data_IF_798210694594
#
_entry.id   IF_798210694594
#
_cell.length_a   1.000
_cell.length_b   1.000
_cell.length_c   1.000
_cell.angle_alpha   90.00
_cell.angle_beta   90.00
_cell.angle_gamma   90.00
#
_symmetry.space_group_name_H-M   'P 1'
#
loop_
_entity.id
_entity.type
_entity.pdbx_description
1 polymer ?
#
# COMPACT_ATOMS: atom_id res chain seq x y z
N UNK A 1 -18.38 -2.77 24.79
CA UNK A 1 -16.64 -2.24 24.03
C UNK A 1 -16.80 -3.31 22.52
N UNK A 2 -16.50 -2.74 21.22
CA UNK A 2 -16.33 -3.68 19.79
C UNK A 2 -15.30 -4.23 19.80
N UNK A 3 -14.64 -5.87 19.65
CA UNK A 3 -13.69 -6.61 19.71
C UNK A 3 -13.31 -5.68 18.81
N UNK A 4 -11.92 -6.14 18.27
CA UNK A 4 -11.59 -5.26 17.03
C UNK A 4 -11.14 -6.71 15.52
N UNK A 5 -11.10 -6.24 14.43
CA UNK A 5 -11.53 -7.05 13.32
C UNK A 5 -10.36 -8.28 13.88
N UNK A 6 -11.22 -9.67 13.44
CA UNK A 6 -10.13 -10.26 13.04
C UNK A 6 -8.72 -10.15 12.54
N UNK A 7 -9.28 -9.05 10.87
CA UNK A 7 -8.17 -9.26 10.06
C UNK A 7 -7.93 -7.69 9.64
N UNK A 8 -6.93 -7.02 9.48
CA UNK A 8 -7.01 -5.85 9.17
C UNK A 8 -7.03 -5.65 8.00
N UNK A 9 -7.82 -3.86 7.71
CA UNK A 9 -7.99 -3.70 6.27
C UNK A 9 -6.62 -3.89 5.38
N UNK A 10 -6.93 -4.26 3.86
CA UNK A 10 -5.65 -4.11 3.38
C UNK A 10 -6.05 -3.15 2.17
N UNK A 11 -5.07 -2.41 2.43
CA UNK A 11 -4.50 -1.06 1.50
C UNK A 11 -3.80 -1.18 0.68
N UNK A 12 -4.29 -0.45 -0.30
CA UNK A 12 -3.32 -0.74 -1.62
C UNK A 12 -2.75 0.86 -1.50
N UNK A 13 -1.46 1.16 -2.28
CA UNK A 13 -1.11 2.64 -1.97
C UNK A 13 -0.86 3.08 -3.41
N UNK A 14 -1.15 3.75 -4.14
CA UNK A 14 -0.84 4.58 -5.50
C UNK A 14 0.02 5.05 -5.48
N UNK A 15 1.10 5.16 -5.94
CA UNK A 15 2.35 5.73 -5.76
C UNK A 15 3.04 5.74 -4.78
N UNK A 16 4.73 5.44 -4.92
CA UNK A 16 5.78 5.64 -3.72
C UNK A 16 6.91 6.25 -4.29
N UNK A 17 6.52 7.81 -4.15
CA UNK A 17 7.27 8.92 -4.62
C UNK A 17 7.73 9.50 -3.03
N UNK A 18 7.92 10.58 -2.99
CA UNK A 18 8.04 11.12 -1.77
C UNK A 18 7.05 11.09 -0.67
N UNK A 19 6.08 11.67 -1.14
CA UNK A 19 4.77 11.31 -0.02
C UNK A 19 4.48 10.35 0.16
N UNK A 20 4.50 8.86 -0.96
CA UNK A 20 3.91 7.67 -0.77
C UNK A 20 4.69 7.24 0.41
N UNK A 21 6.04 7.35 0.34
CA UNK A 21 7.22 6.56 0.68
C UNK A 21 7.34 7.35 2.56
N UNK A 22 7.15 8.39 2.35
CA UNK A 22 7.50 9.66 3.77
C UNK A 22 6.56 9.29 4.51
N UNK A 23 5.25 9.13 4.41
CA UNK A 23 4.17 9.65 4.78
C UNK A 23 3.06 8.70 5.23
N UNK A 24 2.34 8.35 3.53
CA UNK A 24 1.30 7.44 3.32
C UNK A 24 1.68 6.16 3.73
N UNK A 25 2.64 5.63 3.57
CA UNK A 25 3.28 4.08 3.83
C UNK A 25 3.48 3.80 5.28
N UNK A 26 4.31 4.46 6.03
CA UNK A 26 5.06 4.43 7.58
C UNK A 26 3.03 4.55 8.04
N UNK A 27 2.67 5.30 7.85
CA UNK A 27 1.01 5.88 8.57
C UNK A 27 0.52 4.39 8.34
N UNK A 28 0.09 4.11 7.42
CA UNK A 28 -0.76 2.73 6.86
C UNK A 28 -0.60 1.57 7.59
N UNK A 29 1.49 1.58 7.89
CA UNK A 29 2.07 0.44 8.34
C UNK A 29 1.54 0.02 9.60
N UNK A 30 1.93 1.64 10.46
CA UNK A 30 1.62 1.77 12.00
C UNK A 30 0.51 1.90 12.12
N UNK A 31 -0.60 1.68 11.32
CA UNK A 31 -2.09 2.13 12.35
C UNK A 31 -2.68 0.86 12.26
N UNK A 32 -2.93 0.57 13.65
CA UNK A 32 -4.28 -0.43 13.81
C UNK A 32 -4.80 -0.65 13.42
N UNK A 33 -5.40 -2.15 12.97
CA UNK A 33 -6.30 -2.31 12.11
C UNK A 33 -6.34 -2.16 10.40
N UNK A 34 -5.24 -1.18 9.87
CA UNK A 34 -4.72 -1.61 8.29
C UNK A 34 -3.12 -2.25 7.92
N UNK A 35 -3.29 -2.80 7.16
CA UNK A 35 -1.92 -3.49 6.36
C UNK A 35 -1.49 -2.77 5.05
N UNK A 36 -0.40 -2.52 4.94
CA UNK A 36 0.13 -1.98 3.32
C UNK A 36 -0.09 -3.69 2.58
N UNK A 37 -1.01 -3.64 1.63
CA UNK A 37 -0.83 -5.24 1.51
C UNK A 37 -0.03 -4.89 -0.13
N UNK A 38 -0.19 -3.42 -1.10
CA UNK A 38 -0.10 -3.46 -2.00
C UNK A 38 0.34 -2.20 -2.63
N UNK A 39 1.52 -2.11 -3.13
CA UNK A 39 1.76 -0.44 -3.70
C UNK A 39 2.30 -0.55 -5.06
N UNK A 40 1.49 0.46 -5.82
CA UNK A 40 1.53 0.55 -7.30
C UNK A 40 2.83 1.50 -7.27
N UNK A 41 3.80 1.04 -8.00
CA UNK A 41 5.03 2.15 -8.27
C UNK A 41 6.16 0.89 -9.31
N UNK A 42 5.93 1.41 -10.82
CA UNK A 42 7.00 0.95 -11.63
C UNK A 42 8.39 1.15 -11.50
N UNK A 43 8.95 2.34 -10.71
CA UNK A 43 10.30 2.43 -10.75
C UNK A 43 10.94 1.46 -10.11
N UNK A 44 11.90 1.00 -10.46
CA UNK A 44 12.89 -0.03 -10.20
C UNK A 44 13.95 0.57 -8.63
N UNK A 45 14.05 1.31 -8.53
CA UNK A 45 14.92 2.31 -7.54
C UNK A 45 13.45 2.35 -5.88
N UNK A 46 12.52 2.32 -6.65
CA UNK A 46 11.41 2.77 -5.75
C UNK A 46 10.68 1.35 -4.79
N UNK A 47 10.33 0.33 -6.24
CA UNK A 47 10.51 -1.22 -5.86
C UNK A 47 11.14 -1.46 -4.97
N UNK A 48 12.94 -1.20 -5.09
CA UNK A 48 13.80 -1.87 -3.97
C UNK A 48 13.36 -1.33 -2.76
N UNK A 49 13.23 0.16 -2.89
CA UNK A 49 13.08 0.93 -1.66
C UNK A 49 11.89 0.66 -0.80
N UNK A 50 10.60 -0.03 -0.86
CA UNK A 50 9.69 -0.44 -0.65
C UNK A 50 9.69 -1.80 -0.37
N UNK A 51 10.87 -2.89 -0.61
CA UNK A 51 11.02 -4.03 -0.24
C UNK A 51 12.20 -4.12 0.76
N UNK A 52 12.70 -3.00 1.03
CA UNK A 52 13.41 -2.82 2.23
C UNK A 52 13.01 -2.15 3.75
N UNK A 53 11.80 -1.31 3.11
CA UNK A 53 10.92 -0.39 4.21
C UNK A 53 9.50 -1.05 4.65
N UNK A 54 8.79 -1.72 3.40
CA UNK A 54 7.94 -3.04 3.88
C UNK A 54 7.84 -4.46 3.21
N UNK A 55 8.78 -5.23 3.46
CA UNK A 55 8.63 -6.66 3.06
C UNK A 55 7.60 -7.31 3.18
N UNK A 56 6.54 -6.70 3.73
CA UNK A 56 5.41 -7.66 3.57
C UNK A 56 4.37 -6.64 2.47
N UNK A 57 4.03 -6.08 2.11
CA UNK A 57 4.02 -5.27 0.78
C UNK A 57 4.31 -5.72 -0.92
N UNK A 58 3.44 -5.91 -1.34
CA UNK A 58 3.69 -6.46 -2.71
C UNK A 58 3.82 -5.15 -3.86
N UNK A 59 4.71 -4.76 -4.72
CA UNK A 59 4.55 -4.15 -6.02
C UNK A 59 4.39 -4.83 -7.13
N UNK A 60 3.39 -3.88 -7.40
CA UNK A 60 2.57 -3.53 -9.15
C UNK A 60 3.01 -2.98 -9.82
N UNK A 61 2.94 -2.79 -11.19
CA UNK A 61 3.97 -1.89 -11.70
C UNK A 61 2.52 -0.98 -11.98
N UNK A 62 1.07 -1.12 -12.18
CA UNK A 62 0.36 -0.56 -13.02
C UNK A 62 -1.39 -0.98 -11.81
N UNK A 63 -1.87 0.61 -11.88
CA UNK A 63 -3.20 0.36 -11.31
C UNK A 63 -4.25 -0.79 -11.41
N UNK A 64 -3.54 -1.10 -12.63
CA UNK A 64 -4.94 -2.08 -13.48
C UNK A 64 -5.04 -3.21 -12.52
N UNK A 65 -3.80 -3.74 -12.22
CA UNK A 65 -3.70 -4.83 -11.35
C UNK A 65 -4.54 -4.87 -10.21
N UNK A 66 -4.75 -3.84 -9.59
CA UNK A 66 -5.56 -3.40 -8.47
C UNK A 66 -7.06 -4.13 -9.00
N UNK A 67 -7.39 -2.99 -10.26
CA UNK A 67 -8.90 -3.69 -10.99
C UNK A 67 -9.06 -4.82 -10.86
N UNK A 68 -7.51 -5.78 -11.77
CA UNK A 68 -8.01 -6.95 -11.95
C UNK A 68 -8.29 -7.79 -11.31
N UNK A 69 -8.30 -7.57 -9.47
CA UNK A 69 -8.66 -8.15 -8.52
C UNK A 69 -8.95 -7.27 -7.72
N UNK A 70 -10.16 -6.79 -7.51
CA UNK A 70 -10.96 -5.73 -6.51
C UNK A 70 -10.85 -6.76 -5.43
N UNK A 71 -11.31 -8.00 -4.93
CA UNK A 71 -11.60 -8.74 -3.56
C UNK A 71 -10.18 -8.60 -3.10
N UNK A 72 -9.13 -8.13 -3.52
CA UNK A 72 -7.91 -8.55 -3.10
C UNK A 72 -7.44 -6.90 -1.50
N UNK A 73 -8.11 -6.31 -2.34
CA UNK A 73 -7.91 -4.83 -1.26
C UNK A 73 -9.18 -4.87 -0.90
N UNK A 74 -9.10 -3.35 0.39
CA UNK A 74 -10.36 -3.03 1.05
C UNK A 74 -10.09 -1.76 0.89
N UNK A 75 -9.01 -0.88 0.90
CA UNK A 75 -9.37 0.55 0.73
C UNK A 75 -7.98 0.55 -0.31
N UNK A 76 -8.50 1.99 -1.36
CA UNK A 76 -7.04 2.49 -1.88
C UNK A 76 -6.93 3.38 -1.96
N UNK A 77 -5.30 4.15 -1.01
CA UNK A 77 -4.89 5.75 -1.04
C UNK A 77 -4.15 6.23 -2.30
N UNK A 78 -4.44 7.22 -3.00
CA UNK A 78 -3.84 7.67 -4.02
C UNK A 78 -2.92 8.81 -3.58
N UNK A 79 -1.27 8.77 -3.58
CA UNK A 79 -0.62 9.72 -3.49
C UNK A 79 0.31 10.20 -4.30
N UNK A 80 -0.25 9.52 -5.15
CA UNK A 80 0.59 10.09 -7.19
C UNK A 80 0.31 11.43 -7.16
N UNK A 81 1.43 11.89 -7.75
CA UNK A 81 1.56 13.73 -7.95
C UNK A 81 0.72 13.78 -8.90
N UNK A 82 0.37 14.92 -9.16
CA UNK A 82 -0.81 15.20 -9.95
C UNK A 82 -0.02 15.38 -11.34
#
# INVERSE_FOLDING_TARGET
MRPPPADPLRVALVGYGVAGAAFHAPFIAATPGLRLATVVTRDPARRARLAADHPEARAVATADALWDAPAAHDLVVIAAPN
#
